data_IF_651454234140
#
_entry.id   IF_651454234140
#
_cell.length_a   1.000
_cell.length_b   1.000
_cell.length_c   1.000
_cell.angle_alpha   90.00
_cell.angle_beta   90.00
_cell.angle_gamma   90.00
#
_symmetry.space_group_name_H-M   'P 1'
#
loop_
_entity.id
_entity.type
_entity.pdbx_description
1 polymer ?
#
# COMPACT_ATOMS: atom_id res chain seq x y z
N UNK A 1 -32.15 -10.67 -19.52
CA UNK A 1 -31.67 -9.89 -18.24
C UNK A 1 -32.44 -10.36 -17.13
N UNK A 2 -31.72 -11.02 -16.28
CA UNK A 2 -32.41 -11.07 -14.99
C UNK A 2 -32.42 -9.76 -14.23
N UNK A 3 -33.71 -9.06 -13.96
CA UNK A 3 -33.41 -8.25 -13.21
C UNK A 3 -33.25 -8.52 -11.59
N UNK A 4 -32.13 -8.01 -11.55
CA UNK A 4 -31.42 -8.54 -9.66
C UNK A 4 -31.98 -7.56 -8.84
N UNK A 5 -32.91 -7.79 -8.38
CA UNK A 5 -33.46 -7.49 -6.90
C UNK A 5 -32.34 -6.25 -6.54
N UNK A 6 -32.44 -4.82 -6.27
CA UNK A 6 -31.42 -4.52 -5.91
C UNK A 6 -30.70 -4.42 -4.47
N UNK A 7 -31.77 -5.11 -3.54
CA UNK A 7 -31.42 -6.06 -1.97
C UNK A 7 -30.47 -7.00 -2.41
N UNK A 8 -30.83 -8.04 -3.45
CA UNK A 8 -29.80 -9.09 -3.93
C UNK A 8 -28.35 -8.47 -4.31
N UNK A 9 -28.37 -6.94 -5.42
CA UNK A 9 -27.16 -6.82 -5.81
C UNK A 9 -26.20 -5.77 -4.50
N UNK A 10 -27.06 -5.37 -3.54
CA UNK A 10 -26.58 -4.56 -2.33
C UNK A 10 -25.79 -5.81 -1.30
N UNK A 11 -26.45 -7.27 -1.28
CA UNK A 11 -26.08 -8.24 -0.89
C UNK A 11 -24.85 -9.10 -1.71
N UNK A 12 -24.88 -8.66 -2.63
CA UNK A 12 -23.61 -9.36 -3.48
C UNK A 12 -22.64 -8.53 -3.46
N UNK A 13 -22.31 -7.14 -3.07
CA UNK A 13 -21.50 -6.22 -3.25
C UNK A 13 -20.72 -5.92 -1.93
N UNK A 14 -21.55 -6.46 -1.08
CA UNK A 14 -21.11 -6.60 0.22
C UNK A 14 -20.33 -7.78 0.69
N UNK A 15 -20.85 -8.89 -0.08
CA UNK A 15 -19.67 -9.95 0.16
C UNK A 15 -18.30 -10.19 -1.01
N UNK A 16 -18.02 -8.69 -1.51
CA UNK A 16 -17.12 -8.23 -1.93
C UNK A 16 -16.00 -8.36 -1.14
N UNK A 17 -16.32 -7.37 0.32
CA UNK A 17 -15.35 -6.85 1.70
C UNK A 17 -15.00 -8.29 2.43
N UNK A 18 -13.43 -8.58 2.50
CA UNK A 18 -13.05 -9.24 3.11
C UNK A 18 -13.31 -9.66 4.46
N UNK A 19 -13.85 -10.71 4.74
CA UNK A 19 -14.13 -11.29 5.88
C UNK A 19 -15.97 -11.57 6.37
N UNK A 20 -16.26 -10.97 5.05
CA UNK A 20 -17.80 -11.03 5.03
C UNK A 20 -18.75 -11.93 4.20
N UNK A 21 -19.32 -13.20 4.76
CA UNK A 21 -19.83 -14.05 4.32
C UNK A 21 -21.34 -13.69 3.67
N UNK A 22 -21.91 -14.44 2.99
CA UNK A 22 -23.47 -14.02 2.77
C UNK A 22 -24.41 -14.11 3.65
N UNK A 23 -24.28 -14.37 5.01
CA UNK A 23 -24.94 -14.29 6.31
C UNK A 23 -24.66 -13.01 6.97
N UNK A 24 -23.58 -12.52 6.86
CA UNK A 24 -23.33 -11.18 7.29
C UNK A 24 -24.05 -10.06 6.02
N UNK A 25 -23.09 -10.37 5.04
CA UNK A 25 -24.19 -9.44 3.74
C UNK A 25 -25.69 -9.74 4.14
N UNK A 26 -26.58 -10.22 4.09
CA UNK A 26 -28.02 -10.17 4.20
C UNK A 26 -28.47 -9.37 5.37
N UNK A 27 -27.88 -9.31 6.48
CA UNK A 27 -27.52 -8.98 7.87
C UNK A 27 -27.40 -6.92 8.12
N UNK A 28 -26.11 -7.24 6.96
CA UNK A 28 -25.86 -6.03 6.79
C UNK A 28 -26.77 -5.08 5.71
N UNK A 29 -27.05 -5.11 4.72
CA UNK A 29 -28.30 -5.02 3.61
C UNK A 29 -29.07 -4.64 4.29
N UNK A 30 -30.08 -5.67 5.47
CA UNK A 30 -31.78 -5.34 6.15
C UNK A 30 -31.19 -4.06 6.52
N UNK A 31 -30.19 -4.19 7.64
CA UNK A 31 -29.87 -3.24 8.60
C UNK A 31 -29.66 -1.78 8.10
N UNK A 32 -28.95 -1.55 6.59
CA UNK A 32 -28.88 -0.45 6.48
C UNK A 32 -30.29 0.35 6.02
N UNK A 33 -31.10 -0.34 4.74
CA UNK A 33 -32.35 -0.89 4.50
C UNK A 33 -33.28 -0.13 5.23
N UNK A 34 -33.51 -0.59 6.53
CA UNK A 34 -34.60 -0.44 7.24
C UNK A 34 -34.17 0.62 8.45
N UNK A 35 -33.02 0.66 9.02
CA UNK A 35 -33.11 1.31 9.95
C UNK A 35 -31.96 2.84 10.07
N UNK A 36 -30.89 2.56 8.96
CA UNK A 36 -30.01 3.75 8.50
C UNK A 36 -30.07 3.87 6.66
N UNK A 37 -31.06 3.86 6.25
CA UNK A 37 -30.93 4.76 5.07
C UNK A 37 -29.90 5.57 4.81
N UNK A 38 -29.65 6.92 5.50
CA UNK A 38 -28.68 8.07 4.93
C UNK A 38 -27.39 7.49 5.57
N UNK A 39 -27.36 6.37 6.46
CA UNK A 39 -25.75 5.98 6.50
C UNK A 39 -25.27 5.07 5.38
N UNK A 40 -26.33 4.27 4.55
CA UNK A 40 -26.21 3.67 3.48
C UNK A 40 -25.46 4.57 2.43
N UNK A 41 -26.09 5.76 1.99
CA UNK A 41 -26.27 6.78 1.21
C UNK A 41 -24.49 7.23 1.31
N UNK A 42 -24.63 7.51 2.61
CA UNK A 42 -23.34 8.09 3.16
C UNK A 42 -21.64 7.10 2.82
N UNK A 43 -21.99 5.72 3.28
CA UNK A 43 -20.91 4.81 2.89
C UNK A 43 -20.68 4.90 1.61
N UNK A 44 -21.53 5.19 0.53
CA UNK A 44 -21.52 4.82 -0.75
C UNK A 44 -21.00 6.09 -1.45
N UNK A 45 -21.23 7.00 -1.06
CA UNK A 45 -20.30 8.26 -1.26
C UNK A 45 -19.39 8.30 -0.91
N UNK A 46 -18.84 8.25 0.15
CA UNK A 46 -17.27 8.23 0.60
C UNK A 46 -17.22 7.23 -0.47
N UNK A 47 -17.42 5.71 -0.87
CA UNK A 47 -16.36 4.90 -1.67
C UNK A 47 -15.88 5.85 -2.40
N UNK A 48 -17.09 5.85 -3.17
CA UNK A 48 -16.91 7.19 -4.42
C UNK A 48 -15.69 7.76 -4.66
N UNK A 49 -15.94 8.75 -4.10
CA UNK A 49 -15.15 9.69 -3.72
C UNK A 49 -13.51 8.73 -3.19
N UNK A 50 -13.41 7.92 -2.38
CA UNK A 50 -12.37 7.22 -2.15
C UNK A 50 -12.03 6.78 -3.01
N UNK A 51 -12.32 6.01 -4.27
CA UNK A 51 -12.23 5.45 -5.48
C UNK A 51 -11.92 6.32 -6.08
N UNK A 52 -12.10 7.33 -6.45
CA UNK A 52 -11.58 8.42 -7.69
C UNK A 52 -10.57 10.00 -7.03
N UNK A 53 -10.46 9.76 -5.79
CA UNK A 53 -9.34 10.96 -5.23
C UNK A 53 -8.36 10.25 -4.58
N UNK A 54 -8.65 8.95 -4.57
CA UNK A 54 -6.95 8.35 -3.52
C UNK A 54 -6.38 7.64 -4.41
N UNK A 55 -4.93 8.04 -4.62
CA UNK A 55 -3.58 7.38 -5.74
C UNK A 55 -2.36 7.10 -4.81
N UNK A 56 -1.89 6.83 -5.40
CA UNK A 56 -0.52 6.31 -5.34
C UNK A 56 0.37 7.13 -4.53
N UNK A 57 1.22 7.90 -3.48
CA UNK A 57 2.32 8.96 -3.46
C UNK A 57 3.54 8.45 -4.28
N UNK A 58 4.10 9.15 -4.68
CA UNK A 58 4.92 9.36 -6.00
C UNK A 58 6.17 8.66 -5.71
N UNK A 59 6.47 8.87 -4.74
CA UNK A 59 7.87 8.67 -3.58
C UNK A 59 7.56 7.20 -2.73
N UNK A 60 7.11 7.13 -2.15
CA UNK A 60 7.02 6.38 -1.03
C UNK A 60 5.69 5.05 -1.31
N UNK A 61 4.90 4.76 -2.48
CA UNK A 61 3.35 4.40 -3.05
C UNK A 61 2.42 4.14 -1.95
N UNK A 62 2.63 4.73 -0.99
CA UNK A 62 1.16 4.54 -0.06
C UNK A 62 0.02 5.24 -0.48
N UNK A 63 -1.44 5.12 0.26
CA UNK A 63 -2.36 5.66 -0.28
C UNK A 63 -2.23 7.36 -0.34
N UNK A 64 -2.93 8.11 -0.62
CA UNK A 64 -2.91 9.45 -0.44
C UNK A 64 -3.46 10.27 -1.54
N UNK A 65 -4.14 11.47 -1.24
CA UNK A 65 -4.84 12.62 -2.33
C UNK A 65 -4.35 12.92 -3.11
N UNK A 66 -3.20 13.51 -2.12
CA UNK A 66 -1.80 14.16 -2.71
C UNK A 66 -1.03 13.54 -3.65
N UNK A 67 0.22 14.29 -4.42
CA UNK A 67 1.38 14.02 -5.48
C UNK A 67 2.17 13.06 -4.36
N UNK A 68 2.06 13.76 -3.07
CA UNK A 68 2.67 13.27 -2.19
C UNK A 68 2.46 13.16 -1.27
N UNK A 69 2.27 12.26 -0.33
CA UNK A 69 1.45 11.83 0.87
C UNK A 69 2.15 13.02 1.74
N UNK A 70 1.67 13.15 3.19
CA UNK A 70 1.84 13.67 4.48
C UNK A 70 3.61 13.69 4.93
N UNK A 71 3.98 12.20 5.12
CA UNK A 71 5.25 11.66 5.93
C UNK A 71 6.50 12.15 4.32
N UNK A 72 6.08 11.78 3.16
CA UNK A 72 6.75 12.10 2.17
C UNK A 72 7.08 14.06 1.75
N UNK A 73 6.36 14.64 2.32
CA UNK A 73 6.32 16.11 1.81
C UNK A 73 6.87 17.53 3.15
N UNK A 74 7.07 16.32 4.17
CA UNK A 74 7.66 16.67 5.40
C UNK A 74 9.42 17.43 5.47
N UNK A 75 9.50 18.06 5.25
CA UNK A 75 11.30 18.71 5.04
C UNK A 75 11.67 17.99 6.43
N UNK A 76 11.23 17.93 7.37
CA UNK A 76 12.24 17.64 8.61
C UNK A 76 12.40 15.57 8.61
N UNK A 77 12.20 14.94 7.83
CA UNK A 77 12.40 13.68 7.14
C UNK A 77 14.16 13.32 7.29
N UNK A 78 14.35 12.85 7.98
CA UNK A 78 16.13 12.30 7.04
C UNK A 78 15.68 11.12 6.15
N UNK A 79 15.66 11.56 4.57
CA UNK A 79 16.20 11.55 3.79
C UNK A 79 16.94 10.18 3.16
N UNK A 80 17.75 10.08 4.17
CA UNK A 80 18.89 8.99 3.68
C UNK A 80 18.50 7.52 4.33
N UNK A 81 17.35 7.87 4.78
CA UNK A 81 16.66 6.69 5.50
C UNK A 81 15.79 6.08 4.93
N UNK A 82 15.62 4.65 4.42
CA UNK A 82 14.31 4.29 3.70
C UNK A 82 14.03 3.23 4.30
N UNK A 83 12.66 3.37 4.94
CA UNK A 83 12.15 2.06 5.79
C UNK A 83 10.98 1.49 5.30
N UNK A 84 11.20 -0.05 4.64
CA UNK A 84 10.37 -0.97 3.42
C UNK A 84 9.09 -1.42 4.44
N UNK A 85 7.90 -1.40 4.29
CA UNK A 85 7.05 -1.65 4.82
C UNK A 85 6.05 -2.91 3.61
N UNK A 86 4.91 -3.66 4.36
CA UNK A 86 4.33 -4.38 3.32
C UNK A 86 3.19 -3.45 2.81
N UNK A 87 2.45 -2.95 4.06
CA UNK A 87 1.29 -2.76 3.72
C UNK A 87 1.24 -0.78 4.14
N UNK A 88 -0.07 0.05 3.58
CA UNK A 88 -0.19 1.31 4.25
C UNK A 88 -0.23 1.34 6.45
N UNK A 89 -0.84 0.07 6.67
CA UNK A 89 -1.14 -0.14 7.99
C UNK A 89 0.23 -0.57 8.85
N UNK A 90 0.88 -1.22 8.16
CA UNK A 90 2.51 -1.06 8.65
C UNK A 90 2.86 0.48 8.79
N UNK A 91 3.31 1.13 7.85
CA UNK A 91 3.72 2.23 7.56
C UNK A 91 3.01 3.06 9.16
N UNK A 92 1.35 3.43 9.19
CA UNK A 92 0.63 4.01 10.21
C UNK A 92 1.24 3.32 11.78
N UNK A 93 1.64 2.20 11.66
CA UNK A 93 1.92 1.57 12.75
C UNK A 93 3.56 2.12 12.94
N UNK A 94 4.36 2.08 12.55
CA UNK A 94 5.63 2.46 12.84
C UNK A 94 5.56 4.20 12.83
N UNK A 95 4.60 4.95 12.59
CA UNK A 95 4.56 6.04 12.29
C UNK A 95 3.78 6.82 13.65
N UNK A 96 2.78 5.94 14.30
CA UNK A 96 2.60 6.21 16.02
C UNK A 96 3.26 6.01 16.76
N UNK A 97 4.20 5.00 16.87
CA UNK A 97 5.86 5.57 17.80
C UNK A 97 6.22 6.68 17.83
N UNK A 98 6.50 7.28 16.92
CA UNK A 98 6.95 8.63 16.66
C UNK A 98 8.47 8.64 16.50
N UNK A 99 9.31 7.27 16.76
CA UNK A 99 10.37 6.69 17.31
C UNK A 99 11.41 6.76 15.37
N UNK A 100 10.66 6.18 14.53
CA UNK A 100 11.32 6.43 13.42
C UNK A 100 10.76 7.61 12.64
N UNK A 101 12.21 8.36 12.39
CA UNK A 101 12.48 9.63 11.71
C UNK A 101 12.80 9.78 9.79
N UNK A 102 13.26 8.78 9.65
CA UNK A 102 13.32 8.59 7.87
C UNK A 102 12.02 8.65 7.22
N UNK A 103 12.09 8.21 5.87
CA UNK A 103 10.87 8.28 5.17
C UNK A 103 10.53 6.60 4.87
N UNK A 104 9.68 6.52 4.43
CA UNK A 104 9.26 5.02 3.95
C UNK A 104 8.83 4.42 2.69
N UNK A 105 8.61 3.27 1.86
CA UNK A 105 8.27 2.82 1.01
C UNK A 105 7.54 1.59 1.95
N UNK A 106 6.47 1.57 1.05
CA UNK A 106 4.69 0.80 0.68
C UNK A 106 4.82 -0.38 -0.30
N UNK A 107 5.26 -1.46 -0.17
CA UNK A 107 5.43 -2.30 -0.96
C UNK A 107 3.95 -2.80 -1.77
N UNK A 108 2.90 -2.91 -0.61
CA UNK A 108 1.65 -2.62 -1.03
C UNK A 108 1.36 -4.45 -1.19
N UNK A 109 1.95 -5.34 -0.79
CA UNK A 109 1.51 -6.64 -0.54
C UNK A 109 3.06 -7.16 -0.60
N UNK A 110 3.36 -8.42 -0.65
CA UNK A 110 4.51 -9.64 -0.15
C UNK A 110 4.37 -10.16 -1.33
N UNK A 111 5.66 -10.82 -1.62
CA UNK A 111 5.73 -11.91 -2.90
C UNK A 111 5.13 -13.52 -2.17
N UNK A 112 4.10 -13.92 -2.73
CA UNK A 112 3.63 -14.51 -2.60
C UNK A 112 3.43 -16.16 -4.38
N UNK A 113 4.47 -16.96 -4.03
CA UNK A 113 4.45 -17.47 -5.39
C UNK A 113 3.11 -18.82 -5.43
N UNK A 114 2.49 -19.49 -4.27
CA UNK A 114 1.28 -20.30 -4.04
C UNK A 114 -0.10 -18.50 -4.29
N UNK A 115 -0.35 -17.41 -3.98
CA UNK A 115 -0.96 -16.99 -4.83
C UNK A 115 -0.80 -16.23 -5.90
N UNK A 116 0.36 -16.34 -6.66
CA UNK A 116 0.65 -16.36 -8.03
C UNK A 116 1.21 -14.21 -7.81
N UNK A 117 1.69 -13.87 -6.80
CA UNK A 117 2.63 -12.51 -6.56
C UNK A 117 3.43 -12.44 -6.38
N UNK A 118 4.22 -11.75 -7.35
CA UNK A 118 5.41 -11.75 -8.06
C UNK A 118 5.76 -9.98 -7.73
N UNK A 119 7.45 -9.88 -8.51
CA UNK A 119 8.22 -8.51 -7.76
C UNK A 119 7.41 -7.46 -8.08
N UNK A 120 6.73 -7.89 -9.36
CA UNK A 120 5.89 -6.38 -10.30
C UNK A 120 4.40 -6.28 -9.84
N UNK A 121 4.38 -6.80 -9.04
CA UNK A 121 2.81 -6.13 -8.69
C UNK A 121 3.05 -6.30 -7.07
N UNK A 122 3.79 -6.20 -6.24
CA UNK A 122 4.16 -5.60 -5.16
C UNK A 122 5.36 -4.27 -5.32
N UNK A 123 5.51 -3.50 -6.34
CA UNK A 123 6.12 -2.19 -6.70
C UNK A 123 7.73 -2.57 -6.45
N UNK A 124 8.47 -3.70 -6.44
CA UNK A 124 10.34 -3.31 -5.98
C UNK A 124 10.41 -2.42 -7.13
N UNK A 125 9.90 -2.31 -8.60
CA UNK A 125 10.94 -1.78 -9.18
C UNK A 125 10.76 -0.62 -9.19
N UNK A 126 9.37 0.09 -8.33
CA UNK A 126 9.79 1.37 -7.90
C UNK A 126 10.33 1.63 -7.20
N UNK A 127 10.74 0.17 -5.91
CA UNK A 127 11.49 0.89 -4.45
C UNK A 127 13.17 0.77 -5.35
N UNK A 128 13.60 0.01 -6.12
CA UNK A 128 14.79 -0.38 -6.53
C UNK A 128 15.36 1.53 -7.56
N UNK A 129 14.16 1.83 -8.19
CA UNK A 129 14.23 3.02 -9.09
C UNK A 129 14.30 4.54 -8.23
N UNK A 130 13.79 4.49 -6.84
CA UNK A 130 14.28 4.88 -5.77
C UNK A 130 15.41 5.11 -5.31
N UNK A 131 16.19 3.88 -4.82
CA UNK A 131 16.91 3.59 -3.82
C UNK A 131 18.15 3.91 -5.16
N UNK A 132 18.46 3.20 -6.14
CA UNK A 132 19.05 3.56 -7.09
C UNK A 132 18.47 4.38 -8.15
N UNK A 133 19.09 5.56 -8.41
CA UNK A 133 17.95 6.44 -9.48
C UNK A 133 18.85 6.71 -10.47
N UNK A 134 18.18 6.67 -11.54
CA UNK A 134 19.32 6.64 -12.47
C UNK A 134 19.43 8.25 -13.36
N UNK A 135 20.90 8.58 -14.14
CA UNK A 135 20.37 10.05 -14.87
C UNK A 135 19.78 9.90 -15.97
N UNK A 136 19.96 11.13 -16.72
CA UNK A 136 19.71 11.38 -18.16
C UNK A 136 19.79 9.93 -18.98
N UNK A 137 20.76 9.37 -18.76
CA UNK A 137 21.40 8.25 -19.49
C UNK A 137 20.94 7.38 -19.44
N UNK A 138 20.20 7.23 -18.70
CA UNK A 138 19.62 5.23 -17.61
C UNK A 138 21.12 4.97 -17.03
N UNK A 139 21.97 5.32 -16.69
CA UNK A 139 22.88 4.75 -16.02
C UNK A 139 22.57 5.12 -14.65
N UNK A 140 22.81 4.25 -13.43
CA UNK A 140 22.55 4.20 -12.28
C UNK A 140 23.39 5.19 -11.64
N UNK A 141 23.07 6.28 -10.73
CA UNK A 141 24.07 6.86 -9.66
C UNK A 141 25.14 6.74 -8.80
N UNK A 142 25.83 6.70 -8.80
CA UNK A 142 26.71 6.27 -7.90
C UNK A 142 26.38 6.37 -6.46
N UNK A 143 26.88 5.63 -5.77
CA UNK A 143 26.41 5.58 -3.98
C UNK A 143 26.39 6.71 -2.94
N UNK A 144 27.52 7.37 -3.45
CA UNK A 144 27.85 8.91 -2.81
C UNK A 144 26.84 9.87 -3.30
N UNK A 145 26.30 10.08 -4.61
CA UNK A 145 25.19 10.03 -4.99
C UNK A 145 24.01 9.98 -4.50
N UNK A 146 23.56 8.93 -4.17
CA UNK A 146 22.01 8.94 -3.93
C UNK A 146 21.31 9.29 -2.70
N UNK A 147 20.30 9.82 -2.65
CA UNK A 147 19.56 10.22 -1.48
C UNK A 147 19.42 9.35 -0.14
N UNK A 148 18.97 8.29 -0.88
CA UNK A 148 19.01 6.76 0.02
C UNK A 148 20.15 6.39 0.28
N UNK A 149 20.77 6.35 1.64
CA UNK A 149 21.68 5.79 1.98
C UNK A 149 21.94 4.31 2.81
N UNK A 150 20.77 4.45 3.51
CA UNK A 150 20.41 3.39 4.26
C UNK A 150 18.47 2.67 4.13
N UNK A 151 19.04 1.64 3.67
CA UNK A 151 17.05 0.67 3.70
C UNK A 151 16.76 -0.18 4.58
N UNK A 152 15.89 0.08 5.69
CA UNK A 152 15.50 -0.92 6.95
C UNK A 152 14.26 -1.49 5.88
N UNK A 153 14.76 -2.78 6.10
CA UNK A 153 13.43 -3.83 5.52
C UNK A 153 12.41 -4.29 6.70
N UNK A 154 11.30 -3.91 6.68
CA UNK A 154 10.24 -3.99 8.19
C UNK A 154 9.50 -4.76 7.45
N UNK A 155 9.88 -5.57 7.07
CA UNK A 155 8.67 -7.52 6.19
C UNK A 155 7.87 -7.74 7.95
N UNK A 156 6.35 -8.17 7.35
CA UNK A 156 6.20 -9.07 8.91
C UNK A 156 7.02 -10.66 8.75
N UNK A 157 6.68 -10.94 9.78
CA UNK A 157 7.62 -11.75 10.82
C UNK A 157 6.36 -13.17 10.14
N UNK A 158 6.68 -13.29 8.38
CA UNK A 158 5.87 -14.15 7.73
C UNK A 158 7.13 -15.01 6.84
N UNK A 159 6.85 -16.19 6.54
CA UNK A 159 7.69 -16.48 5.51
C UNK A 159 8.31 -15.84 4.13
N UNK A 160 6.65 -15.36 3.91
CA UNK A 160 6.81 -14.66 2.43
C UNK A 160 7.28 -13.30 2.85
N UNK A 161 7.15 -12.75 4.16
CA UNK A 161 7.68 -11.67 4.53
C UNK A 161 9.38 -11.59 4.69
N UNK A 162 9.90 -12.36 5.34
CA UNK A 162 11.26 -13.18 5.08
C UNK A 162 11.85 -13.42 3.87
N UNK A 163 11.14 -14.23 3.41
CA UNK A 163 11.71 -14.33 1.49
C UNK A 163 11.58 -12.87 0.41
N UNK A 164 10.62 -11.46 0.77
CA UNK A 164 10.50 -10.74 -0.09
C UNK A 164 11.80 -9.54 0.63
N UNK A 165 11.85 -9.96 1.95
CA UNK A 165 12.96 -9.24 2.85
C UNK A 165 14.36 -9.48 1.45
N UNK A 166 14.31 -10.69 1.81
CA UNK A 166 15.63 -11.93 1.43
C UNK A 166 15.63 -11.29 -0.19
N UNK A 167 14.57 -11.35 -0.70
CA UNK A 167 14.55 -10.93 -2.15
C UNK A 167 15.54 -9.46 -2.40
N UNK A 168 14.34 -8.78 -1.70
CA UNK A 168 14.97 -6.93 -2.01
C UNK A 168 16.32 -7.26 -1.41
N UNK A 169 16.48 -7.09 -0.55
CA UNK A 169 18.31 -7.19 0.06
C UNK A 169 19.46 -8.00 -0.67
N UNK A 170 18.69 -8.98 -1.10
CA UNK A 170 19.87 -9.50 -2.37
C UNK A 170 20.17 -8.26 -3.69
N UNK A 171 19.15 -7.83 -4.14
CA UNK A 171 18.83 -6.84 -5.18
C UNK A 171 19.30 -5.37 -5.19
N UNK A 172 19.18 -5.04 -3.36
CA UNK A 172 19.90 -4.23 -3.31
C UNK A 172 21.47 -4.14 -3.19
N UNK A 173 22.22 -5.32 -2.64
CA UNK A 173 23.51 -5.41 -2.37
C UNK A 173 23.82 -5.46 -3.64
N UNK A 174 23.70 -6.26 -4.63
CA UNK A 174 24.00 -6.02 -6.01
C UNK A 174 24.13 -4.78 -7.19
N UNK A 175 23.67 -3.59 -6.14
CA UNK A 175 23.61 -2.48 -6.59
C UNK A 175 24.68 -1.15 -5.33
N UNK A 176 24.47 -1.91 -5.21
CA UNK A 176 26.06 -1.02 -3.73
C UNK A 176 25.11 -0.57 -2.77
N UNK A 177 24.17 -0.91 -1.99
CA UNK A 177 23.07 -0.33 -1.45
C UNK A 177 23.63 -1.58 0.22
#
# INVERSE_FOLDING_TARGET
MADSNALEGLTLALRKLPGVGAKSAARMAFHLLQHDKPGALQIARAMEHAVNSVKHCTLCNTLTEQELCTTCANPQRDRSKLCVVETPADQAALERTLAYKGLYFVLMGKLSPLDGIGPNDIGLQKLFDRVVPKDERGEALPPASREVQEVILATNFTAEGEATAHVIAQALKSRGV
#
